data_IF_232589380597
#
_entry.id   IF_232589380597
#
_cell.length_a   1.000
_cell.length_b   1.000
_cell.length_c   1.000
_cell.angle_alpha   90.00
_cell.angle_beta   90.00
_cell.angle_gamma   90.00
#
_symmetry.space_group_name_H-M   'P 1'
#
loop_
_entity.id
_entity.type
_entity.pdbx_description
1 polymer ?
#
# COMPACT_ATOMS: atom_id res chain seq x y z
N UNK A 1 -9.25 1.08 -3.76
CA UNK A 1 -8.81 2.27 -3.14
C UNK A 1 -9.59 1.64 -1.64
N UNK A 2 -8.91 1.15 -0.39
CA UNK A 2 -9.66 0.58 0.60
C UNK A 2 -9.71 1.80 1.85
N UNK A 3 -10.93 2.05 2.03
CA UNK A 3 -11.77 2.68 3.53
C UNK A 3 -11.04 2.17 4.67
N UNK A 4 -10.69 1.04 4.97
CA UNK A 4 -10.43 0.37 6.03
C UNK A 4 -8.74 -0.03 6.46
N UNK A 5 -8.63 -0.39 7.29
CA UNK A 5 -6.89 -1.14 8.06
C UNK A 5 -6.82 -1.56 6.74
N UNK A 6 -5.36 -1.75 6.44
CA UNK A 6 -5.21 -3.03 5.64
C UNK A 6 -4.76 -4.00 6.78
N UNK A 7 -5.10 -4.85 6.98
CA UNK A 7 -4.55 -6.19 7.16
C UNK A 7 -4.02 -7.29 6.39
N UNK A 8 -3.35 -7.86 7.05
CA UNK A 8 -2.13 -9.17 6.16
C UNK A 8 -2.67 -9.55 5.08
N UNK A 9 -3.93 -10.20 5.67
CA UNK A 9 -5.25 -10.96 4.37
C UNK A 9 -5.33 -10.32 3.39
N UNK A 10 -5.51 -8.88 3.18
CA UNK A 10 -5.62 -8.23 2.42
C UNK A 10 -4.58 -8.05 1.44
N UNK A 11 -3.52 -8.24 1.93
CA UNK A 11 -1.90 -8.12 0.81
C UNK A 11 -2.22 -9.48 0.30
N UNK A 12 -2.16 -10.47 1.58
CA UNK A 12 -2.46 -11.97 0.51
C UNK A 12 -3.24 -12.09 -0.50
N UNK A 13 -4.72 -11.45 -0.54
CA UNK A 13 -5.64 -11.85 -1.53
C UNK A 13 -4.87 -11.03 -2.77
N UNK A 14 -4.36 -9.71 -2.16
CA UNK A 14 -3.47 -9.20 -3.33
C UNK A 14 -2.62 -9.52 -4.46
N UNK A 15 -1.86 -10.27 -3.63
CA UNK A 15 -0.48 -10.94 -4.40
C UNK A 15 -1.21 -12.10 -4.77
N UNK A 16 -1.82 -12.84 -4.53
CA UNK A 16 -2.69 -13.99 -5.20
C UNK A 16 -3.58 -13.48 -6.79
N UNK A 17 -4.03 -12.58 -6.47
CA UNK A 17 -4.36 -11.81 -7.05
C UNK A 17 -3.47 -10.86 -8.20
N UNK A 18 -2.15 -10.87 -8.18
CA UNK A 18 -0.98 -10.51 -9.02
C UNK A 18 -1.54 -8.77 -8.71
N UNK A 19 -1.68 -8.34 -7.72
CA UNK A 19 -2.19 -7.04 -7.84
C UNK A 19 -0.51 -6.54 -7.24
N UNK A 20 0.27 -5.52 -8.15
CA UNK A 20 1.40 -5.23 -7.34
C UNK A 20 1.42 -3.81 -6.51
N UNK A 21 0.64 -3.55 -5.81
CA UNK A 21 -0.12 -2.19 -5.47
C UNK A 21 -1.63 -2.11 -4.49
N UNK A 22 -1.00 -1.53 -3.44
CA UNK A 22 -2.38 -1.84 -2.07
C UNK A 22 -2.39 -0.46 -1.30
N UNK A 23 -3.43 0.60 -1.77
CA UNK A 23 -3.63 1.74 -1.61
C UNK A 23 -4.63 2.36 -0.37
N UNK A 24 -4.32 2.86 0.79
CA UNK A 24 -5.84 2.53 1.67
C UNK A 24 -5.57 4.43 2.37
N UNK A 25 -6.62 4.59 2.76
CA UNK A 25 -7.26 5.86 3.54
C UNK A 25 -6.80 5.71 5.32
N UNK A 26 -6.43 4.45 5.55
CA UNK A 26 -6.10 4.26 6.72
C UNK A 26 -4.69 4.27 7.09
N UNK A 27 -4.29 3.49 8.41
CA UNK A 27 -3.43 3.01 8.75
C UNK A 27 -3.18 1.57 8.78
N UNK A 28 -2.00 1.47 7.70
CA UNK A 28 -1.23 -0.27 7.82
C UNK A 28 -0.89 -0.55 9.07
N UNK A 29 -1.04 -1.87 9.14
CA UNK A 29 -0.54 -2.25 10.43
C UNK A 29 1.38 -2.88 10.54
N UNK A 30 2.14 -2.76 11.34
CA UNK A 30 3.81 -3.07 10.98
C UNK A 30 3.41 -4.51 10.37
N UNK A 31 2.76 -5.68 10.49
CA UNK A 31 3.05 -6.97 10.11
C UNK A 31 2.28 -7.15 8.13
N UNK A 32 1.48 -5.84 8.48
CA UNK A 32 1.02 -5.53 6.71
C UNK A 32 2.31 -5.03 6.07
N UNK A 33 3.02 -4.04 6.68
CA UNK A 33 3.80 -3.58 6.15
C UNK A 33 5.09 -4.74 5.80
N UNK A 34 5.45 -5.49 6.65
CA UNK A 34 6.29 -6.81 6.32
C UNK A 34 6.09 -7.56 5.41
N UNK A 35 4.67 -7.95 5.42
CA UNK A 35 4.05 -8.68 4.68
C UNK A 35 4.12 -8.19 2.68
N UNK A 36 4.28 -6.77 2.52
CA UNK A 36 3.93 -6.01 1.71
C UNK A 36 5.20 -6.46 0.83
N UNK A 37 6.73 -6.01 1.98
CA UNK A 37 7.42 -6.12 1.00
C UNK A 37 7.98 -7.12 0.91
N UNK A 38 7.68 -8.39 1.63
CA UNK A 38 8.16 -9.68 1.28
C UNK A 38 7.59 -10.47 -0.11
N UNK A 39 6.27 -10.02 -0.05
CA UNK A 39 5.12 -9.87 -1.10
C UNK A 39 5.58 -9.40 -2.56
N UNK A 40 6.66 -8.27 -2.29
CA UNK A 40 6.83 -7.61 -3.54
C UNK A 40 5.70 -6.51 -3.81
N UNK A 41 4.70 -6.46 -2.68
CA UNK A 41 3.88 -5.50 -2.82
C UNK A 41 3.66 -3.66 -2.65
N UNK A 42 3.60 -3.06 -3.37
CA UNK A 42 3.74 -1.56 -3.16
C UNK A 42 2.64 -1.07 -1.95
N UNK A 43 2.63 -0.95 -0.75
CA UNK A 43 1.88 -0.81 0.30
C UNK A 43 2.07 0.83 0.48
N UNK A 44 0.96 1.52 0.28
CA UNK A 44 0.51 2.74 0.33
C UNK A 44 -0.58 3.08 1.59
N UNK A 45 -0.17 3.99 2.58
CA UNK A 45 -1.36 4.07 3.52
C UNK A 45 -1.32 5.65 4.11
N UNK A 46 -2.34 6.43 4.67
CA UNK A 46 -2.70 7.20 4.92
C UNK A 46 -2.98 8.12 3.74
N UNK A 47 -3.31 7.69 2.40
CA UNK A 47 -4.01 8.83 0.79
C UNK A 47 -4.57 9.14 1.48
N UNK A 48 -4.95 10.99 1.27
CA UNK A 48 -5.44 12.13 1.35
C UNK A 48 -5.24 13.06 0.46
N UNK A 49 -6.19 12.99 -0.31
CA UNK A 49 -5.93 14.33 -1.02
C UNK A 49 -4.56 14.04 -2.18
N UNK A 50 -4.02 14.74 -2.03
CA UNK A 50 -2.27 14.63 -2.94
C UNK A 50 -1.13 14.12 -1.93
N UNK A 51 -1.75 14.13 -0.53
CA UNK A 51 -0.62 13.09 0.41
C UNK A 51 -1.12 11.89 0.12
N UNK A 52 0.13 11.11 0.23
CA UNK A 52 -0.11 9.58 1.01
C UNK A 52 1.77 9.16 1.30
N UNK A 53 1.47 8.30 2.22
CA UNK A 53 2.40 7.44 2.51
C UNK A 53 2.75 6.47 2.05
N UNK A 54 4.07 6.21 1.74
CA UNK A 54 4.61 5.02 0.49
C UNK A 54 5.65 3.93 2.12
N UNK A 55 4.82 2.63 2.70
CA UNK A 55 5.60 1.55 3.39
C UNK A 55 6.26 0.69 2.59
N UNK A 56 6.09 0.53 1.89
CA UNK A 56 6.94 -0.08 0.82
C UNK A 56 6.99 -0.23 -0.61
N UNK A 57 7.82 -0.55 -1.33
CA UNK A 57 8.44 -0.41 -2.44
C UNK A 57 8.25 0.64 -3.39
N UNK A 58 8.47 1.95 -2.83
CA UNK A 58 8.57 2.87 -3.14
C UNK A 58 8.66 3.20 -4.62
N UNK A 59 9.84 2.52 -4.93
CA UNK A 59 10.30 2.47 -6.65
C UNK A 59 9.08 2.29 -8.11
N UNK A 60 8.14 1.43 -7.11
CA UNK A 60 6.60 0.63 -7.93
C UNK A 60 5.83 2.17 -7.84
N UNK A 61 5.79 3.81 -6.71
CA UNK A 61 4.74 4.43 -6.69
C UNK A 61 5.20 5.76 -7.30
N UNK A 62 4.85 6.33 -8.85
CA UNK A 62 5.03 7.85 -9.17
C UNK A 62 4.33 8.87 -8.43
N UNK A 63 4.89 9.21 -8.05
CA UNK A 63 3.98 10.70 -7.42
C UNK A 63 4.23 12.03 -8.86
N UNK A 64 3.05 11.75 -9.06
CA UNK A 64 3.27 13.49 -10.10
C UNK A 64 2.92 14.65 -9.09
N UNK A 65 3.93 15.76 -8.82
CA UNK A 65 3.77 16.76 -7.97
C UNK A 65 3.92 17.72 -8.79
N UNK A 66 2.10 17.91 -9.25
CA UNK A 66 2.18 19.30 -9.85
C UNK A 66 2.69 20.80 -9.08
N UNK A 67 3.72 21.45 -9.98
CA UNK A 67 4.61 22.55 -9.55
C UNK A 67 2.96 23.65 -9.40
#
# INVERSE_FOLDING_TARGET
MLSGRVSSEILIKAARSGIPLVVSRSAPTLLAVDLAEQLGIALVGFARGHRLNVYSHGEKVVTQASV
#
